data_IF_726479814983
#
_entry.id   IF_726479814983
#
_cell.length_a   1.000
_cell.length_b   1.000
_cell.length_c   1.000
_cell.angle_alpha   90.00
_cell.angle_beta   90.00
_cell.angle_gamma   90.00
#
_symmetry.space_group_name_H-M   'P 1'
#
loop_
_entity.id
_entity.type
_entity.pdbx_description
1 polymer ?
#
# COMPACT_ATOMS: atom_id res chain seq x y z
N UNK A 1 56.90 -0.14 33.28
CA UNK A 1 57.20 0.92 32.08
C UNK A 1 56.18 0.96 31.39
N UNK A 2 55.28 1.89 31.16
CA UNK A 2 54.32 3.09 30.20
C UNK A 2 53.62 1.91 29.43
N UNK A 3 52.63 1.63 29.20
CA UNK A 3 51.38 2.51 28.92
C UNK A 3 50.54 2.07 27.61
N UNK A 4 49.37 2.51 27.56
CA UNK A 4 48.40 2.65 26.10
C UNK A 4 48.59 1.51 25.51
N UNK A 5 47.40 0.93 24.50
CA UNK A 5 46.17 1.38 24.45
C UNK A 5 44.87 0.80 24.44
N UNK A 6 44.24 1.49 25.70
CA UNK A 6 42.67 0.66 25.39
C UNK A 6 42.15 1.55 24.12
N UNK A 7 41.45 1.20 23.18
CA UNK A 7 40.30 1.92 22.14
C UNK A 7 40.22 0.96 21.62
N UNK A 8 38.88 0.04 21.59
CA UNK A 8 38.12 -0.67 20.73
C UNK A 8 36.93 -0.42 20.97
N UNK A 9 36.20 0.00 22.16
CA UNK A 9 34.63 -0.49 22.32
C UNK A 9 34.22 0.95 21.59
N UNK A 10 33.25 0.88 20.69
CA UNK A 10 32.53 2.44 19.85
C UNK A 10 31.99 1.45 18.53
N UNK A 11 31.42 0.93 18.21
CA UNK A 11 31.05 0.44 16.79
C UNK A 11 29.97 -0.25 17.14
N UNK A 12 28.52 -0.66 17.33
CA UNK A 12 27.56 0.43 16.13
C UNK A 12 26.13 0.41 17.50
N UNK A 13 26.33 1.92 17.74
CA UNK A 13 24.62 2.91 18.59
C UNK A 13 24.13 2.98 17.16
N UNK A 14 24.28 2.49 16.24
CA UNK A 14 23.52 3.03 15.05
C UNK A 14 22.15 2.41 14.79
N UNK A 15 20.74 1.81 15.87
CA UNK A 15 20.18 1.76 15.26
C UNK A 15 18.72 2.32 15.98
N UNK A 16 18.12 2.25 14.83
CA UNK A 16 16.74 3.70 14.99
C UNK A 16 16.63 4.89 15.39
N UNK A 17 17.29 6.01 14.24
CA UNK A 17 16.64 7.34 14.43
C UNK A 17 16.13 7.48 12.91
N UNK A 18 15.25 6.24 12.39
CA UNK A 18 14.16 6.64 11.22
C UNK A 18 12.99 7.64 11.92
N UNK A 19 13.49 8.81 12.33
CA UNK A 19 12.53 9.52 11.89
C UNK A 19 12.89 10.63 10.81
N UNK A 20 12.43 9.92 9.96
CA UNK A 20 11.72 10.85 8.97
C UNK A 20 10.28 11.54 9.20
N UNK A 21 10.62 12.76 9.59
CA UNK A 21 9.58 13.52 10.00
C UNK A 21 10.43 14.59 8.45
N UNK A 22 9.53 14.11 7.90
CA UNK A 22 10.18 14.12 6.33
C UNK A 22 9.71 16.27 6.30
N UNK A 23 10.77 16.57 5.60
CA UNK A 23 10.23 17.98 4.96
C UNK A 23 8.83 18.06 4.74
N UNK A 24 8.29 19.05 4.71
CA UNK A 24 6.66 19.58 4.04
C UNK A 24 6.95 19.43 2.76
N UNK A 25 7.39 18.74 1.16
CA UNK A 25 7.21 18.57 -0.13
C UNK A 25 5.57 18.36 0.13
N UNK A 26 5.16 19.40 -0.35
CA UNK A 26 3.57 19.42 -1.15
C UNK A 26 3.52 18.15 -1.60
N UNK A 27 2.87 17.55 -0.90
CA UNK A 27 2.26 15.90 -2.07
C UNK A 27 1.55 16.67 -2.59
N UNK A 28 1.89 15.59 -3.81
CA UNK A 28 1.05 15.86 -5.17
C UNK A 28 0.15 14.33 -5.70
N UNK A 29 -1.30 15.24 -6.87
CA UNK A 29 -1.87 14.09 -7.21
C UNK A 29 -1.06 12.69 -7.79
N UNK A 30 -1.04 11.81 -7.15
CA UNK A 30 -0.87 10.20 -8.36
C UNK A 30 -1.96 9.58 -8.64
N UNK A 31 -0.88 8.68 -9.32
CA UNK A 31 -2.40 7.22 -9.41
C UNK A 31 -1.49 6.05 -9.01
N UNK A 32 -2.43 4.88 -8.81
CA UNK A 32 -2.11 4.15 -8.47
C UNK A 32 -0.71 3.15 -9.37
N UNK A 33 -1.15 3.50 -10.75
CA UNK A 33 0.14 2.99 -11.94
C UNK A 33 1.39 4.24 -11.47
N UNK A 34 1.61 5.28 -10.89
CA UNK A 34 2.51 5.69 -10.76
C UNK A 34 3.36 5.74 -9.17
N UNK A 35 2.49 5.06 -8.48
CA UNK A 35 2.70 4.65 -7.10
C UNK A 35 3.85 3.35 -7.28
N UNK A 36 3.14 2.28 -8.10
CA UNK A 36 3.41 1.02 -8.17
C UNK A 36 5.06 1.04 -8.67
N UNK A 37 5.77 0.30 -7.87
CA UNK A 37 7.14 0.58 -7.96
C UNK A 37 7.81 -0.29 -9.56
N UNK A 38 6.81 -0.85 -10.71
CA UNK A 38 7.30 -1.30 -11.41
C UNK A 38 6.16 -1.44 -12.50
N UNK A 39 5.74 -2.29 -13.94
CA UNK A 39 4.79 -1.90 -14.42
C UNK A 39 3.76 -2.92 -13.42
N UNK A 40 2.74 -1.95 -13.14
CA UNK A 40 1.35 -2.41 -12.48
C UNK A 40 0.54 -4.19 -13.18
N UNK A 41 0.84 -3.39 -14.30
CA UNK A 41 -0.12 -5.05 -15.36
C UNK A 41 0.71 -6.10 -15.02
N UNK A 42 1.55 -6.40 -14.36
CA UNK A 42 2.50 -7.49 -14.46
C UNK A 42 1.62 -8.34 -12.98
N UNK A 43 1.30 -7.52 -12.09
CA UNK A 43 0.44 -8.54 -11.15
C UNK A 43 -0.06 -9.92 -11.85
N UNK A 44 -0.02 -10.72 -10.94
CA UNK A 44 -0.45 -12.05 -11.01
C UNK A 44 -1.16 -12.78 -10.29
N UNK A 45 -1.33 -11.98 -9.21
CA UNK A 45 -1.94 -12.61 -7.41
C UNK A 45 -2.31 -10.86 -7.11
N UNK A 46 -3.80 -10.91 -6.41
CA UNK A 46 -4.04 -9.82 -5.35
C UNK A 46 -4.91 -10.85 -3.95
N UNK A 47 -4.71 -10.69 -2.86
CA UNK A 47 -5.31 -10.76 -1.81
C UNK A 47 -6.04 -9.80 -1.12
N UNK A 48 -7.15 -9.72 -0.98
CA UNK A 48 -8.09 -9.31 -0.57
C UNK A 48 -8.43 -9.94 1.14
N UNK A 49 -8.49 -8.35 1.98
CA UNK A 49 -8.53 -8.44 3.46
C UNK A 49 -10.17 -7.82 3.50
N UNK A 50 -11.16 -8.29 3.60
CA UNK A 50 -11.83 -7.77 4.51
C UNK A 50 -11.63 -7.06 5.54
N UNK A 51 -11.33 -5.79 5.84
CA UNK A 51 -10.98 -4.85 7.31
C UNK A 51 -12.17 -4.70 8.62
N UNK A 52 -13.08 -5.32 8.31
CA UNK A 52 -14.24 -5.99 9.14
C UNK A 52 -14.56 -6.95 9.92
N UNK A 53 -14.13 -7.98 9.04
CA UNK A 53 -14.41 -9.39 9.37
C UNK A 53 -12.71 -9.76 9.63
N UNK A 54 -11.67 -9.79 9.02
CA UNK A 54 -10.45 -10.31 9.38
C UNK A 54 -10.03 -11.02 8.08
N UNK A 55 -11.65 -11.47 7.03
CA UNK A 55 -11.59 -12.50 6.62
C UNK A 55 -10.71 -12.25 5.07
N UNK A 56 -10.07 -13.27 4.44
CA UNK A 56 -9.33 -13.02 3.33
C UNK A 56 -9.94 -14.02 1.83
N UNK A 57 -9.52 -13.10 0.74
CA UNK A 57 -9.25 -13.82 -0.57
C UNK A 57 -8.15 -13.54 -1.26
N UNK A 58 -8.05 -14.89 -2.09
CA UNK A 58 -7.19 -14.46 -2.88
C UNK A 58 -7.54 -14.49 -4.66
N UNK A 59 -7.34 -13.55 -5.53
CA UNK A 59 -7.68 -13.73 -6.57
C UNK A 59 -6.42 -14.14 -7.48
N UNK A 60 -6.52 -15.12 -8.22
CA UNK A 60 -5.36 -15.10 -9.37
C UNK A 60 -5.60 -15.69 -11.14
N UNK A 61 -7.32 -14.98 -11.06
CA UNK A 61 -7.84 -15.32 -12.12
C UNK A 61 -7.26 -13.56 -12.65
N UNK A 62 -6.48 -14.10 -14.07
CA UNK A 62 -5.82 -13.20 -14.89
C UNK A 62 -6.54 -11.79 -15.43
N UNK A 63 -7.93 -12.41 -15.74
CA UNK A 63 -8.86 -11.42 -16.45
C UNK A 63 -9.84 -10.50 -15.34
N UNK A 64 -9.97 -11.52 -13.73
CA UNK A 64 -10.25 -10.49 -13.41
C UNK A 64 -9.24 -9.29 -12.47
N UNK A 65 -8.25 -9.94 -12.70
CA UNK A 65 -7.20 -9.18 -12.13
C UNK A 65 -6.97 -7.71 -13.21
N UNK A 66 -6.69 -7.75 -14.67
CA UNK A 66 -6.67 -7.35 -15.62
C UNK A 66 -7.80 -6.26 -15.70
N UNK A 67 -8.82 -6.90 -15.77
CA UNK A 67 -10.47 -5.97 -15.72
C UNK A 67 -10.15 -4.86 -14.65
N UNK A 68 -9.91 -5.36 -13.39
CA UNK A 68 -9.92 -4.15 -11.93
C UNK A 68 -9.06 -3.76 -12.30
N UNK A 69 -7.46 -3.96 -13.02
CA UNK A 69 -6.23 -3.23 -12.42
C UNK A 69 -6.80 -2.07 -13.63
N UNK A 70 -7.24 -2.44 -15.24
CA UNK A 70 -7.56 -1.01 -16.01
C UNK A 70 -8.58 0.10 -15.37
N UNK A 71 -9.25 -0.62 -14.41
CA UNK A 71 -10.47 0.42 -13.87
C UNK A 71 -10.00 1.55 -13.26
N UNK A 72 -8.39 0.81 -12.51
CA UNK A 72 -7.90 1.86 -11.18
C UNK A 72 -6.88 2.52 -11.22
N UNK A 73 -6.15 1.79 -12.29
CA UNK A 73 -4.53 2.11 -12.43
C UNK A 73 -4.22 3.98 -12.54
N UNK A 74 -5.11 4.24 -13.36
CA UNK A 74 -4.50 5.92 -13.90
C UNK A 74 -5.99 6.73 -12.73
N UNK A 75 -6.96 6.28 -12.27
CA UNK A 75 -7.20 7.03 -11.80
C UNK A 75 -6.74 8.14 -10.57
N UNK A 76 -7.13 9.49 -10.52
CA UNK A 76 -5.86 10.21 -9.67
C UNK A 76 -6.44 10.62 -8.61
N UNK A 77 -5.77 10.25 -7.87
CA UNK A 77 -5.44 10.36 -6.27
C UNK A 77 -4.94 11.26 -5.44
N UNK A 78 -5.88 12.55 -4.90
CA UNK A 78 -5.76 13.40 -4.23
C UNK A 78 -5.21 13.45 -2.98
N UNK A 79 -3.81 13.51 -2.50
CA UNK A 79 -3.07 13.84 -0.94
C UNK A 79 -4.36 14.46 -0.54
N UNK A 80 -4.99 13.47 0.92
CA UNK A 80 -5.67 14.25 1.94
C UNK A 80 -5.06 15.70 2.40
N UNK A 81 -5.59 16.84 2.59
CA UNK A 81 -4.88 18.01 3.65
C UNK A 81 -4.47 17.65 5.37
N UNK A 82 -5.76 16.56 5.18
CA UNK A 82 -5.10 16.02 6.82
C UNK A 82 -4.59 14.52 7.09
N UNK A 83 -3.21 14.63 7.29
CA UNK A 83 -2.54 13.19 7.17
C UNK A 83 -2.28 12.59 8.42
N UNK A 84 -3.31 13.20 8.99
CA UNK A 84 -3.15 12.23 10.57
C UNK A 84 -3.30 10.83 10.41
N UNK A 85 -2.77 10.16 11.27
CA UNK A 85 -2.97 8.78 11.57
C UNK A 85 -4.57 8.33 11.71
N UNK A 86 -5.06 7.24 10.80
CA UNK A 86 -6.32 6.56 10.59
C UNK A 86 -6.33 5.18 10.93
N UNK A 87 -7.43 4.86 12.29
CA UNK A 87 -7.73 3.74 12.30
C UNK A 87 -8.31 2.99 11.45
N UNK A 88 -8.65 1.80 10.70
CA UNK A 88 -9.30 1.37 10.52
C UNK A 88 -9.32 1.19 8.65
N UNK A 89 -10.31 0.29 8.41
CA UNK A 89 -10.10 0.49 6.64
C UNK A 89 -11.46 -0.78 6.50
N UNK A 90 -12.11 -0.56 5.13
CA UNK A 90 -13.29 -1.55 4.66
C UNK A 90 -12.14 -2.78 3.98
N UNK A 91 -11.10 -1.94 3.01
CA UNK A 91 -10.78 -2.89 2.11
C UNK A 91 -9.46 -2.69 1.87
N UNK A 92 -8.75 -4.32 2.19
CA UNK A 92 -7.21 -4.07 2.27
C UNK A 92 -6.97 -4.78 1.15
N UNK A 93 -5.54 -4.26 0.12
CA UNK A 93 -5.49 -5.39 -0.89
C UNK A 93 -3.92 -5.15 -0.94
N UNK A 94 -3.31 -6.10 -1.33
CA UNK A 94 -1.86 -6.50 -1.91
C UNK A 94 -1.80 -7.51 -2.96
N UNK A 95 -0.84 -6.71 -3.99
CA UNK A 95 -0.38 -7.17 -5.25
C UNK A 95 0.62 -7.78 -5.18
N UNK A 96 0.79 -8.46 -6.25
CA UNK A 96 1.83 -9.92 -6.53
C UNK A 96 2.35 -9.72 -7.33
N UNK A 97 3.92 -10.09 -7.88
CA UNK A 97 4.52 -10.76 -9.07
C UNK A 97 5.04 -11.53 -9.12
N UNK A 98 3.95 -13.00 -9.50
CA UNK A 98 4.46 -14.22 -8.99
C UNK A 98 3.65 -14.61 -7.05
N UNK A 99 5.31 -14.76 -6.69
CA UNK A 99 5.06 -15.24 -5.07
C UNK A 99 5.49 -14.01 -4.30
N UNK A 100 6.15 -12.83 -5.15
CA UNK A 100 6.61 -11.50 -4.45
C UNK A 100 5.48 -10.55 -4.23
N UNK A 101 5.46 -10.73 -2.79
CA UNK A 101 4.63 -9.39 -2.30
C UNK A 101 5.10 -7.29 -2.87
N UNK A 102 4.53 -6.83 -3.79
CA UNK A 102 4.74 -5.99 -4.96
C UNK A 102 4.46 -4.26 -3.62
N UNK A 103 3.34 -4.67 -3.47
CA UNK A 103 2.57 -3.32 -2.83
C UNK A 103 1.39 -3.93 -2.35
N UNK A 104 1.02 -3.32 -1.05
CA UNK A 104 -0.17 -3.11 0.03
C UNK A 104 -0.74 -2.02 0.00
N UNK A 105 -1.93 -1.87 -0.06
CA UNK A 105 -2.41 -0.59 -0.05
C UNK A 105 -4.12 -0.52 0.49
N UNK A 106 -4.84 0.51 0.75
CA UNK A 106 -6.64 0.75 1.19
C UNK A 106 -6.66 1.97 -0.06
N UNK A 107 -8.26 2.14 -0.18
CA UNK A 107 -8.57 2.68 -1.53
C UNK A 107 -7.84 4.30 -1.66
N UNK A 108 -7.98 4.48 0.21
CA UNK A 108 -7.56 5.53 0.85
C UNK A 108 -6.18 6.18 1.43
N UNK A 109 -5.32 5.17 0.70
CA UNK A 109 -4.05 5.02 1.93
C UNK A 109 -2.80 4.11 1.00
N UNK A 110 -1.92 4.74 0.78
CA UNK A 110 -0.58 4.10 -0.28
C UNK A 110 0.47 4.24 0.39
N UNK A 111 1.47 2.99 1.34
CA UNK A 111 2.20 4.19 2.15
C UNK A 111 1.79 4.75 3.65
N UNK A 112 2.53 5.65 3.89
CA UNK A 112 2.47 6.51 4.43
C UNK A 112 1.92 7.83 4.36
N UNK A 113 1.05 7.87 2.74
CA UNK A 113 0.65 8.82 2.30
C UNK A 113 -0.87 8.44 2.42
N UNK A 114 -2.12 9.18 3.28
CA UNK A 114 -3.64 9.40 2.97
C UNK A 114 -3.96 10.12 1.45
N UNK A 115 -5.65 9.69 1.38
CA UNK A 115 -5.79 10.06 -0.37
C UNK A 115 -7.46 10.46 0.24
N UNK A 116 -7.70 11.68 -0.23
CA UNK A 116 -9.51 11.70 -0.28
C UNK A 116 -10.20 10.32 -1.06
N UNK A 117 -11.16 10.84 -0.68
CA UNK A 117 -12.21 9.30 -0.69
C UNK A 117 -12.55 9.40 -2.31
N UNK A 118 -12.56 8.81 -3.16
CA UNK A 118 -12.52 8.18 -4.41
C UNK A 118 -13.44 7.68 -4.59
N UNK A 119 -15.29 8.15 -5.26
CA UNK A 119 -16.10 7.36 -5.16
C UNK A 119 -15.90 5.91 -6.31
N UNK A 120 -15.43 6.14 -7.08
CA UNK A 120 -14.86 5.33 -8.16
C UNK A 120 -13.97 4.25 -8.14
N UNK A 121 -12.82 4.38 -7.43
CA UNK A 121 -11.70 3.81 -6.73
C UNK A 121 -12.78 2.61 -6.10
N UNK A 122 -13.61 3.40 -5.04
CA UNK A 122 -13.85 2.51 -4.16
C UNK A 122 -15.32 1.42 -4.37
N UNK A 123 -15.91 2.19 -5.67
CA UNK A 123 -16.72 1.18 -6.53
C UNK A 123 -16.39 0.11 -7.18
N UNK A 124 -15.26 0.17 -7.82
CA UNK A 124 -14.25 -0.95 -8.71
C UNK A 124 -14.02 -1.75 -7.93
N UNK A 125 -13.33 -1.11 -6.32
CA UNK A 125 -13.19 -1.91 -5.36
C UNK A 125 -14.22 -2.81 -4.22
N UNK A 126 -14.91 -1.90 -4.34
CA UNK A 126 -16.23 -3.14 -4.09
C UNK A 126 -16.82 -4.04 -4.74
N UNK A 127 -16.52 -3.74 -6.20
CA UNK A 127 -17.46 -5.25 -7.06
C UNK A 127 -16.32 -6.23 -7.23
N UNK A 128 -14.93 -5.88 -6.93
CA UNK A 128 -13.58 -6.94 -6.86
C UNK A 128 -14.17 -7.52 -5.71
N UNK A 129 -14.75 -7.09 -4.57
CA UNK A 129 -14.68 -7.41 -3.03
C UNK A 129 -15.83 -8.66 -3.48
N UNK A 130 -17.23 -8.46 -3.85
CA UNK A 130 -18.30 -8.50 -3.60
C UNK A 130 -18.08 -9.79 -4.58
N UNK A 131 -17.33 -9.99 -5.80
CA UNK A 131 -17.32 -11.34 -6.32
C UNK A 131 -16.08 -12.29 -5.88
N UNK A 132 -15.23 -11.42 -5.28
CA UNK A 132 -13.98 -12.46 -4.54
C UNK A 132 -14.71 -13.67 -3.64
N UNK A 133 -15.61 -12.56 -2.54
CA UNK A 133 -16.47 -12.99 -1.06
C UNK A 133 -17.99 -13.64 -1.45
N UNK A 134 -18.47 -13.02 -2.47
CA UNK A 134 -19.46 -14.05 -2.82
C UNK A 134 -20.51 -13.03 -1.76
N UNK A 135 -20.52 -12.18 -1.48
CA UNK A 135 -21.68 -11.03 -0.95
C UNK A 135 -21.11 -9.57 -0.84
N UNK A 136 -22.28 -8.91 -0.63
CA UNK A 136 -22.59 -7.65 -0.69
C UNK A 136 -21.67 -6.79 0.58
N UNK A 137 -21.09 -5.80 0.29
CA UNK A 137 -20.10 -5.33 1.14
C UNK A 137 -20.70 -3.61 0.91
#
# INVERSE_FOLDING_TARGET
MKRITILLLIIFLAGCQFHLGGSAAKLRPITLGDAYPGDIRKVTRMELLNGSSGERATVEDKETISQWINQVKDLKLKPDDNQEDRAGYVFGISLFEGDVKTMGFTPNGIGEVYYESNPQFEAFTRSLFEKAFGHAF
#
